data_IF_454660021484
#
_entry.id   IF_454660021484
#
_cell.length_a   1.000
_cell.length_b   1.000
_cell.length_c   1.000
_cell.angle_alpha   90.00
_cell.angle_beta   90.00
_cell.angle_gamma   90.00
#
_symmetry.space_group_name_H-M   'P 1'
#
loop_
_entity.id
_entity.type
_entity.pdbx_description
1 polymer ?
#
# COMPACT_ATOMS: atom_id res chain seq x y z
N UNK A 1 -8.84 7.68 -21.30
CA UNK A 1 -9.41 9.03 -22.19
C UNK A 1 -10.86 8.35 -23.16
N UNK A 2 -11.68 8.88 -23.01
CA UNK A 2 -13.17 7.94 -23.29
C UNK A 2 -13.99 9.14 -23.81
N UNK A 3 -14.61 9.05 -24.72
CA UNK A 3 -15.78 10.38 -24.81
C UNK A 3 -16.99 9.86 -24.52
N UNK A 4 -16.97 8.83 -23.85
CA UNK A 4 -18.49 8.52 -23.02
C UNK A 4 -18.81 7.68 -21.53
N UNK A 5 -17.82 8.44 -20.80
CA UNK A 5 -17.78 7.62 -19.20
C UNK A 5 -18.91 8.41 -18.86
N UNK A 6 -19.36 7.96 -17.69
CA UNK A 6 -20.18 8.47 -16.75
C UNK A 6 -19.85 8.65 -15.26
N UNK A 7 -19.03 9.62 -14.84
CA UNK A 7 -18.57 10.14 -13.87
C UNK A 7 -19.56 10.77 -12.71
N UNK A 8 -20.41 10.05 -11.52
CA UNK A 8 -21.40 10.27 -11.01
C UNK A 8 -21.15 10.62 -9.22
N UNK A 9 -19.81 10.27 -9.30
CA UNK A 9 -19.63 11.27 -7.97
C UNK A 9 -17.65 11.97 -8.18
N UNK A 10 -17.62 12.61 -7.37
CA UNK A 10 -16.62 13.75 -6.94
C UNK A 10 -15.21 12.97 -7.00
N UNK A 11 -14.31 12.73 -8.13
CA UNK A 11 -13.00 12.18 -8.19
C UNK A 11 -11.77 13.11 -7.20
N UNK A 12 -11.24 12.49 -5.96
CA UNK A 12 -10.04 12.76 -5.36
C UNK A 12 -8.91 12.46 -5.77
N UNK A 13 -7.83 12.64 -6.50
CA UNK A 13 -6.45 12.17 -6.85
C UNK A 13 -6.00 12.50 -7.82
N UNK A 14 -4.57 12.53 -8.32
CA UNK A 14 -3.98 12.86 -9.06
C UNK A 14 -4.85 12.65 -10.82
N UNK A 15 -5.70 11.97 -10.45
CA UNK A 15 -6.46 11.05 -12.18
C UNK A 15 -6.85 12.22 -12.72
N UNK A 16 -6.61 12.07 -14.61
CA UNK A 16 -6.98 13.32 -15.47
C UNK A 16 -8.13 12.28 -16.06
N UNK A 17 -9.16 13.08 -16.16
CA UNK A 17 -10.15 11.98 -17.23
C UNK A 17 -10.80 13.26 -18.67
N UNK A 18 -10.61 12.59 -19.49
CA UNK A 18 -10.96 13.46 -20.74
C UNK A 18 -11.83 12.88 -21.59
N UNK A 19 -12.79 13.21 -21.61
CA UNK A 19 -14.45 12.98 -22.20
C UNK A 19 -14.35 13.67 -23.41
N UNK A 20 -13.52 12.60 -24.53
CA UNK A 20 -13.10 13.70 -26.00
C UNK A 20 -12.71 11.63 -26.32
N UNK A 21 -12.52 11.72 -27.77
CA UNK A 21 -11.79 10.71 -28.52
C UNK A 21 -10.17 10.58 -28.30
N UNK A 22 -9.46 9.02 -28.30
CA UNK A 22 -7.77 9.30 -28.45
C UNK A 22 -7.08 10.20 -29.65
N UNK A 23 -8.00 9.92 -31.07
CA UNK A 23 -7.29 11.28 -32.16
C UNK A 23 -7.54 12.52 -31.30
N UNK A 24 -8.62 12.85 -30.43
CA UNK A 24 -8.59 14.34 -30.03
C UNK A 24 -7.78 14.43 -29.08
N UNK A 25 -7.33 13.68 -28.24
CA UNK A 25 -6.63 13.78 -27.14
C UNK A 25 -5.21 14.18 -28.00
N UNK A 26 -4.76 13.19 -28.36
CA UNK A 26 -3.35 13.48 -29.21
C UNK A 26 -3.26 14.46 -29.97
N UNK A 27 -4.23 15.12 -30.66
CA UNK A 27 -4.30 16.11 -31.26
C UNK A 27 -4.36 17.07 -31.08
N UNK A 28 -4.83 17.86 -29.66
CA UNK A 28 -4.73 18.99 -28.91
C UNK A 28 -3.92 18.98 -28.05
N UNK A 29 -3.46 17.78 -27.33
CA UNK A 29 -2.77 17.96 -25.93
C UNK A 29 -1.12 17.61 -25.79
N UNK A 30 -0.58 17.87 -25.49
CA UNK A 30 1.15 17.80 -25.38
C UNK A 30 1.18 16.80 -24.02
N UNK A 31 1.20 15.47 -24.30
CA UNK A 31 0.92 14.11 -22.84
C UNK A 31 2.36 14.46 -22.21
N UNK A 32 3.37 15.11 -22.70
CA UNK A 32 4.62 15.02 -22.11
C UNK A 32 4.79 16.23 -21.10
N UNK A 33 4.02 17.35 -21.50
CA UNK A 33 3.39 18.31 -20.48
C UNK A 33 2.27 17.73 -19.17
N UNK A 34 1.77 17.00 -20.21
CA UNK A 34 0.61 16.43 -18.95
C UNK A 34 0.99 15.55 -18.20
N UNK A 35 1.85 14.79 -18.12
CA UNK A 35 2.69 13.61 -17.42
C UNK A 35 3.90 14.59 -16.43
N UNK A 36 4.73 15.70 -17.20
CA UNK A 36 5.75 15.83 -16.52
C UNK A 36 7.18 14.81 -16.91
N UNK A 37 6.71 14.06 -18.00
CA UNK A 37 7.94 13.13 -18.48
C UNK A 37 7.49 12.72 -19.83
N UNK A 38 8.06 11.80 -20.00
CA UNK A 38 7.76 10.72 -21.29
C UNK A 38 6.43 9.85 -20.99
N UNK A 39 5.63 9.18 -21.71
CA UNK A 39 4.98 7.80 -21.08
C UNK A 39 5.56 6.50 -20.85
N UNK A 40 5.64 6.43 -19.34
CA UNK A 40 6.28 5.04 -18.94
C UNK A 40 5.61 3.84 -19.09
N UNK A 41 4.43 3.95 -19.01
CA UNK A 41 3.41 2.87 -18.89
C UNK A 41 2.23 3.39 -20.09
N UNK A 42 1.56 2.91 -21.13
CA UNK A 42 0.53 2.88 -21.35
C UNK A 42 -0.31 1.62 -21.78
N UNK A 43 -2.00 1.47 -21.64
CA UNK A 43 -2.76 0.37 -21.75
C UNK A 43 -3.92 0.72 -22.89
N UNK A 44 -3.73 0.51 -23.77
CA UNK A 44 -4.58 0.18 -25.47
C UNK A 44 -6.01 -0.50 -24.99
N UNK A 45 -6.80 -0.13 -24.68
CA UNK A 45 -7.77 -0.96 -24.90
C UNK A 45 -9.10 0.07 -25.33
N UNK A 46 -9.99 0.26 -26.32
CA UNK A 46 -10.32 1.10 -27.62
C UNK A 46 -11.94 0.11 -27.94
N UNK A 47 -12.22 0.54 -29.23
CA UNK A 47 -12.97 0.50 -29.80
C UNK A 47 -12.78 -0.75 -30.55
N UNK A 48 -11.78 -1.46 -30.46
CA UNK A 48 -11.55 -3.43 -31.10
C UNK A 48 -11.29 -3.16 -32.01
N UNK A 49 -11.07 -2.41 -33.35
CA UNK A 49 -10.74 -1.88 -34.68
C UNK A 49 -9.13 -1.70 -34.87
N UNK A 50 -8.51 -2.27 -35.14
CA UNK A 50 -6.74 -2.92 -35.60
C UNK A 50 -6.31 -1.44 -35.78
N UNK A 51 -6.93 -0.71 -36.67
CA UNK A 51 -6.09 0.70 -37.18
C UNK A 51 -6.59 2.04 -36.08
N UNK A 52 -7.41 1.50 -35.12
CA UNK A 52 -7.76 2.75 -33.97
C UNK A 52 -5.92 2.19 -32.74
N UNK A 53 -6.14 0.89 -32.25
CA UNK A 53 -5.27 0.68 -31.43
C UNK A 53 -3.68 0.86 -32.33
N UNK A 54 -3.53 0.45 -33.91
CA UNK A 54 -2.69 1.10 -34.27
C UNK A 54 -2.15 3.02 -34.05
N UNK A 55 -2.91 3.50 -34.11
CA UNK A 55 -2.97 5.32 -33.72
C UNK A 55 -2.68 5.36 -32.87
N UNK A 56 -3.52 4.90 -31.44
CA UNK A 56 -2.73 4.65 -30.70
C UNK A 56 -1.58 4.48 -29.97
N UNK A 57 -0.77 3.62 -30.60
CA UNK A 57 0.23 2.95 -30.38
C UNK A 57 1.42 3.53 -30.69
N UNK A 58 1.09 4.47 -32.18
CA UNK A 58 1.78 5.40 -32.74
C UNK A 58 2.23 6.66 -32.20
N UNK A 59 0.64 7.28 -31.66
CA UNK A 59 0.71 8.70 -30.83
C UNK A 59 1.43 8.47 -29.87
N UNK A 60 1.08 7.28 -29.05
CA UNK A 60 1.73 6.96 -27.92
C UNK A 60 3.40 7.06 -27.72
N UNK A 61 4.05 6.04 -28.85
CA UNK A 61 5.35 6.10 -29.03
C UNK A 61 6.15 7.43 -28.98
N UNK A 62 5.05 8.23 -29.67
CA UNK A 62 5.96 9.95 -30.53
C UNK A 62 5.89 10.83 -29.05
N UNK A 63 5.52 9.89 -28.16
CA UNK A 63 5.85 10.61 -26.61
C UNK A 63 6.58 9.71 -25.51
N UNK A 64 6.93 8.37 -25.80
CA UNK A 64 7.59 7.31 -25.17
C UNK A 64 9.05 7.59 -24.75
N UNK A 65 9.60 6.93 -24.17
CA UNK A 65 11.11 6.66 -23.90
C UNK A 65 11.65 5.15 -24.73
N UNK A 66 12.63 4.71 -24.72
CA UNK A 66 13.04 3.42 -24.70
C UNK A 66 12.92 2.87 -23.88
N UNK A 67 12.57 3.09 -22.62
CA UNK A 67 12.22 2.21 -21.79
C UNK A 67 10.47 2.01 -21.06
N UNK A 68 9.59 2.39 -22.22
CA UNK A 68 7.99 2.85 -21.92
C UNK A 68 7.82 1.41 -22.67
N UNK A 69 6.44 1.18 -21.64
CA UNK A 69 5.44 0.14 -22.27
C UNK A 69 4.54 0.16 -22.43
N UNK A 70 3.72 -0.59 -23.77
CA UNK A 70 2.85 -0.34 -23.91
C UNK A 70 2.01 -1.52 -23.83
N UNK A 71 0.84 -1.81 -23.00
CA UNK A 71 0.12 -3.32 -23.19
C UNK A 71 -0.92 -2.72 -23.86
N UNK A 72 -1.74 -4.17 -25.07
CA UNK A 72 -2.44 -3.88 -25.75
C UNK A 72 -3.47 -5.06 -24.94
N UNK A 73 -4.74 -4.88 -25.47
CA UNK A 73 -6.13 -5.84 -24.99
C UNK A 73 -6.58 -6.31 -26.20
N UNK A 74 -7.19 -7.54 -25.77
CA UNK A 74 -7.98 -8.06 -27.04
C UNK A 74 -7.26 -8.74 -28.22
N UNK A 75 -6.06 -9.17 -27.96
CA UNK A 75 -5.21 -9.70 -28.97
C UNK A 75 -5.08 -10.74 -28.96
N UNK A 76 -6.12 -12.48 -28.74
CA UNK A 76 -6.44 -13.38 -28.45
C UNK A 76 -7.28 -13.97 -27.95
N UNK A 77 -8.25 -13.52 -28.91
CA UNK A 77 -9.48 -14.14 -28.74
C UNK A 77 -9.78 -15.86 -28.50
N UNK A 78 -10.67 -16.21 -27.55
CA UNK A 78 -10.08 -17.54 -27.50
C UNK A 78 -11.32 -18.39 -28.58
N UNK A 79 -12.28 -17.51 -29.20
CA UNK A 79 -13.23 -18.28 -31.02
C UNK A 79 -12.80 -16.99 -31.70
N UNK A 80 -12.28 -17.39 -32.83
CA UNK A 80 -12.28 -16.77 -34.20
C UNK A 80 -13.39 -15.63 -34.62
N UNK A 81 -14.76 -16.03 -33.87
CA UNK A 81 -15.84 -15.07 -33.82
C UNK A 81 -16.19 -13.77 -33.47
N UNK A 82 -15.42 -13.75 -32.50
CA UNK A 82 -14.89 -12.40 -31.79
C UNK A 82 -14.57 -11.76 -32.30
N UNK A 83 -13.55 -11.60 -33.45
CA UNK A 83 -13.12 -10.95 -34.43
C UNK A 83 -13.68 -10.05 -35.50
N UNK A 84 -14.74 -10.40 -35.34
CA UNK A 84 -15.53 -9.74 -36.12
C UNK A 84 -15.62 -7.98 -36.06
N UNK A 85 -15.73 -7.38 -36.85
CA UNK A 85 -15.14 -5.58 -36.83
C UNK A 85 -16.35 -5.30 -36.57
N UNK A 86 -17.71 -5.51 -35.72
CA UNK A 86 -18.98 -5.47 -35.76
C UNK A 86 -19.25 -6.47 -34.94
N UNK A 87 -19.53 -6.03 -33.31
CA UNK A 87 -19.89 -6.93 -32.29
C UNK A 87 -20.96 -7.52 -32.90
N UNK A 88 -20.46 -9.04 -33.29
CA UNK A 88 -21.47 -10.32 -32.92
C UNK A 88 -22.11 -11.30 -32.09
N UNK A 89 -21.06 -10.99 -31.23
CA UNK A 89 -21.07 -11.94 -29.76
C UNK A 89 -21.40 -11.12 -28.62
N UNK A 90 -21.23 -12.11 -27.88
CA UNK A 90 -21.71 -11.57 -26.44
C UNK A 90 -20.17 -11.02 -25.54
N UNK A 91 -19.31 -12.21 -25.75
CA UNK A 91 -17.91 -12.01 -26.20
C UNK A 91 -17.05 -11.15 -27.04
N UNK A 92 -16.40 -9.99 -27.47
CA UNK A 92 -15.77 -9.42 -28.78
C UNK A 92 -14.64 -8.99 -28.48
N UNK A 93 -13.70 -9.04 -28.82
CA UNK A 93 -12.44 -8.45 -29.16
C UNK A 93 -11.79 -7.51 -30.26
N UNK A 94 -12.65 -8.20 -31.38
CA UNK A 94 -12.62 -7.28 -32.98
C UNK A 94 -11.38 -7.82 -33.27
N UNK A 95 -10.79 -6.84 -34.53
CA UNK A 95 -9.90 -7.20 -35.20
C UNK A 95 -8.29 -6.79 -34.93
N UNK A 96 -8.60 -6.38 -33.42
CA UNK A 96 -6.91 -5.49 -32.75
C UNK A 96 -6.15 -6.82 -33.27
N UNK A 97 -5.81 -7.81 -32.96
CA UNK A 97 -4.81 -8.40 -33.16
C UNK A 97 -3.81 -8.73 -34.73
N UNK A 98 -4.64 -8.00 -35.78
CA UNK A 98 -3.86 -7.61 -36.84
C UNK A 98 -3.02 -6.61 -36.82
N UNK A 99 -2.50 -6.17 -35.24
CA UNK A 99 -1.60 -5.05 -35.08
C UNK A 99 -0.54 -5.80 -34.61
N UNK A 100 -0.72 -7.03 -34.40
CA UNK A 100 0.61 -7.47 -34.17
C UNK A 100 1.30 -8.14 -35.27
N UNK A 101 0.83 -8.87 -35.77
CA UNK A 101 1.95 -9.17 -37.50
C UNK A 101 2.00 -7.85 -38.45
N UNK A 102 1.08 -6.82 -37.90
CA UNK A 102 1.32 -5.67 -38.84
C UNK A 102 2.56 -4.94 -38.49
N UNK A 103 2.57 -5.17 -37.25
CA UNK A 103 4.05 -4.04 -36.42
C UNK A 103 4.96 -4.85 -36.38
N UNK A 104 5.35 -6.45 -35.93
CA UNK A 104 5.82 -7.40 -36.55
C UNK A 104 6.60 -6.96 -38.16
N UNK A 105 6.22 -6.87 -38.72
CA UNK A 105 6.49 -6.78 -40.42
C UNK A 105 6.94 -5.55 -41.12
N UNK A 106 6.27 -4.45 -40.14
CA UNK A 106 7.07 -2.54 -40.18
C UNK A 106 7.89 -2.23 -39.67
N UNK A 107 7.79 -3.21 -37.99
CA UNK A 107 8.54 -2.39 -36.98
C UNK A 107 9.60 -3.78 -36.40
N UNK A 108 10.26 -4.42 -36.85
CA UNK A 108 11.06 -5.12 -36.20
C UNK A 108 12.01 -4.74 -35.54
N UNK A 109 12.38 -3.42 -35.02
CA UNK A 109 12.82 -3.34 -33.89
C UNK A 109 12.41 -3.35 -32.58
N UNK A 110 11.00 -3.70 -32.86
CA UNK A 110 9.96 -3.10 -31.52
C UNK A 110 9.85 -4.62 -31.05
N UNK A 111 10.09 -5.17 -29.52
CA UNK A 111 9.71 -6.45 -29.00
C UNK A 111 8.13 -6.62 -28.70
N UNK A 112 7.68 -7.56 -29.36
CA UNK A 112 6.43 -7.55 -29.18
C UNK A 112 6.01 -9.17 -28.44
N UNK A 113 5.61 -9.19 -27.20
CA UNK A 113 5.34 -10.60 -26.62
C UNK A 113 3.69 -10.46 -26.29
N UNK A 114 3.20 -11.77 -26.97
CA UNK A 114 1.50 -12.13 -26.76
C UNK A 114 1.76 -12.94 -25.76
N UNK A 115 0.76 -12.72 -24.71
CA UNK A 115 0.38 -13.78 -23.55
C UNK A 115 -0.83 -14.15 -23.71
N UNK A 116 -0.95 -15.24 -23.43
CA UNK A 116 -2.58 -16.08 -23.07
C UNK A 116 -3.39 -15.64 -21.98
N UNK A 117 -3.54 -14.84 -21.62
CA UNK A 117 -4.72 -14.42 -20.52
C UNK A 117 -5.62 -14.79 -21.39
N UNK A 118 -6.58 -15.55 -20.22
CA UNK A 118 -7.69 -16.00 -20.10
C UNK A 118 -9.16 -15.02 -21.12
N UNK A 119 -9.77 -15.73 -21.83
CA UNK A 119 -10.67 -14.81 -22.57
C UNK A 119 -10.19 -14.03 -23.51
N UNK A 120 -8.72 -13.23 -23.96
CA UNK A 120 -8.81 -12.19 -24.65
C UNK A 120 -7.81 -11.99 -24.98
N UNK A 121 -6.47 -12.49 -24.25
CA UNK A 121 -5.14 -12.70 -23.97
C UNK A 121 -4.43 -10.88 -24.09
N UNK A 122 -3.33 -10.38 -24.09
CA UNK A 122 -2.54 -9.28 -24.46
C UNK A 122 -1.31 -9.25 -24.99
N UNK A 123 -0.94 -7.97 -25.69
CA UNK A 123 0.40 -7.71 -26.30
C UNK A 123 1.04 -6.71 -25.70
N UNK A 124 2.20 -7.32 -24.91
CA UNK A 124 3.49 -5.99 -24.55
C UNK A 124 4.57 -5.53 -25.13
N UNK A 125 4.63 -4.20 -26.03
CA UNK A 125 5.18 -3.70 -26.59
C UNK A 125 6.44 -2.81 -26.09
N UNK A 126 7.59 -3.14 -26.30
CA UNK A 126 8.65 -2.51 -25.95
C UNK A 126 10.18 -2.20 -26.85
N UNK A 127 10.97 -1.23 -26.51
CA UNK A 127 11.58 -1.34 -27.78
C UNK A 127 11.17 0.47 -28.38
N UNK A 128 10.19 1.14 -28.15
CA UNK A 128 9.90 1.58 -28.71
C UNK A 128 10.45 3.75 -28.96
N UNK A 129 10.83 3.87 -30.48
CA UNK A 129 11.70 5.01 -30.34
C UNK A 129 11.10 6.24 -31.05
N UNK A 130 10.56 7.21 -30.31
CA UNK A 130 9.88 8.21 -30.39
C UNK A 130 10.58 9.20 -31.71
N UNK A 131 11.07 8.77 -32.38
CA UNK A 131 11.53 9.74 -33.42
C UNK A 131 11.65 8.58 -35.04
N UNK A 132 10.72 7.37 -34.71
CA UNK A 132 10.29 6.42 -36.15
C UNK A 132 9.08 6.62 -36.02
N UNK A 133 9.37 7.60 -37.51
CA UNK A 133 7.79 7.82 -38.50
C UNK A 133 7.58 6.84 -39.66
N UNK A 134 8.20 5.91 -39.67
CA UNK A 134 8.09 4.86 -41.34
C UNK A 134 6.59 4.70 -41.14
N UNK A 135 5.96 4.12 -40.56
CA UNK A 135 4.58 3.60 -40.45
C UNK A 135 4.12 4.90 -41.00
N UNK A 136 3.46 6.01 -40.22
CA UNK A 136 2.95 7.40 -40.15
C UNK A 136 3.12 7.74 -42.01
N UNK A 137 4.44 7.65 -42.54
CA UNK A 137 4.53 7.92 -44.19
C UNK A 137 3.35 7.53 -44.64
N UNK A 138 2.95 6.57 -44.75
CA UNK A 138 1.80 5.53 -45.68
C UNK A 138 0.82 5.45 -44.58
N UNK A 139 0.30 6.29 -43.77
CA UNK A 139 -0.88 5.43 -43.03
C UNK A 139 -2.11 5.33 -43.01
N UNK A 140 -2.80 5.98 -43.98
CA UNK A 140 -3.92 5.99 -44.77
C UNK A 140 -4.27 4.94 -45.53
N UNK A 141 -2.71 3.79 -45.97
CA UNK A 141 -2.70 3.00 -46.85
C UNK A 141 -2.69 1.43 -45.80
N UNK A 142 -1.95 2.05 -44.59
CA UNK A 142 -1.64 0.94 -43.91
C UNK A 142 -2.97 0.64 -42.80
N UNK A 143 -3.67 1.49 -42.57
CA UNK A 143 -5.47 1.75 -41.79
C UNK A 143 -6.03 0.84 -43.18
N UNK A 144 -6.30 1.35 -44.28
CA UNK A 144 -6.89 0.40 -45.20
C UNK A 144 -6.28 -0.77 -45.33
N UNK A 145 -5.20 -1.35 -45.13
CA UNK A 145 -4.56 -2.96 -45.05
C UNK A 145 -5.21 -3.61 -43.98
N UNK A 146 -5.60 -2.92 -42.40
CA UNK A 146 -5.82 -3.50 -41.43
C UNK A 146 -7.00 -3.62 -41.06
N UNK A 147 -7.93 -2.82 -41.90
CA UNK A 147 -9.58 -2.51 -41.77
C UNK A 147 -10.02 -3.68 -42.88
N UNK A 148 -9.17 -4.24 -44.08
CA UNK A 148 -9.87 -4.83 -44.75
C UNK A 148 -9.05 -6.15 -44.26
N UNK A 149 -9.49 -7.47 -45.26
CA UNK A 149 -9.31 -9.07 -45.00
C UNK A 149 -7.35 -9.48 -44.95
N UNK A 150 -6.43 -8.74 -45.22
CA UNK A 150 -5.64 -9.15 -45.84
C UNK A 150 -4.78 -9.77 -44.62
N UNK A 151 -4.60 -9.02 -43.66
CA UNK A 151 -4.25 -9.93 -42.40
C UNK A 151 -5.29 -10.55 -41.09
N UNK A 152 -6.36 -11.10 -42.18
CA UNK A 152 -7.22 -12.02 -41.43
C UNK A 152 -7.00 -13.36 -41.33
N UNK A 153 -7.48 -14.63 -40.09
CA UNK A 153 -7.65 -15.77 -39.79
C UNK A 153 -8.42 -15.56 -40.39
N UNK A 154 -8.83 -17.52 -40.84
CA UNK A 154 -10.02 -18.20 -40.65
C UNK A 154 -10.02 -19.21 -39.80
N UNK A 155 -9.29 -19.27 -38.91
CA UNK A 155 -9.38 -20.11 -37.51
C UNK A 155 -8.06 -19.51 -36.42
N UNK A 156 -8.88 -20.11 -35.13
CA UNK A 156 -7.93 -19.35 -33.80
C UNK A 156 -6.55 -20.31 -33.90
N UNK A 157 -6.91 -21.23 -34.28
CA UNK A 157 -5.40 -22.35 -34.32
C UNK A 157 -4.35 -21.41 -35.56
N UNK A 158 -4.92 -21.12 -36.65
CA UNK A 158 -4.18 -20.10 -37.57
C UNK A 158 -3.63 -18.81 -36.28
N UNK A 159 -4.46 -17.93 -36.36
CA UNK A 159 -4.31 -16.81 -35.38
C UNK A 159 -3.10 -16.92 -34.35
N UNK A 160 -3.81 -18.08 -33.89
CA UNK A 160 -2.43 -18.73 -32.36
C UNK A 160 -1.12 -18.97 -32.67
N UNK A 161 -0.87 -19.39 -33.80
CA UNK A 161 0.55 -19.90 -35.20
C UNK A 161 0.86 -18.74 -35.69
N UNK A 162 0.11 -17.31 -35.78
CA UNK A 162 1.04 -15.97 -36.23
C UNK A 162 1.42 -15.44 -35.14
N UNK A 163 0.58 -15.45 -33.94
CA UNK A 163 1.33 -14.27 -32.71
C UNK A 163 2.09 -15.55 -31.90
N UNK A 164 2.20 -16.42 -31.59
CA UNK A 164 3.32 -16.92 -30.77
C UNK A 164 3.13 -16.86 -29.63
N UNK A 165 1.69 -16.70 -28.99
CA UNK A 165 1.71 -16.85 -27.65
C UNK A 165 2.01 -17.31 -26.81
N UNK A 166 2.74 -16.87 -25.56
CA UNK A 166 3.53 -17.59 -24.45
C UNK A 166 2.06 -18.15 -23.11
N UNK A 167 2.51 -18.57 -22.33
CA UNK A 167 1.81 -19.00 -21.04
C UNK A 167 1.82 -18.00 -20.11
N UNK A 168 0.67 -17.66 -19.31
CA UNK A 168 0.04 -16.35 -18.48
C UNK A 168 1.06 -16.63 -17.53
N UNK A 169 1.58 -17.63 -16.87
CA UNK A 169 2.54 -17.83 -15.83
C UNK A 169 3.94 -17.33 -16.40
N UNK A 170 4.58 -16.96 -17.78
CA UNK A 170 5.75 -16.81 -17.88
C UNK A 170 5.81 -14.59 -17.56
N UNK A 171 4.65 -14.26 -17.65
CA UNK A 171 4.59 -12.99 -17.47
C UNK A 171 5.18 -12.50 -16.42
N UNK A 172 5.07 -12.65 -15.04
CA UNK A 172 5.63 -12.50 -13.45
C UNK A 172 7.09 -12.28 -14.39
N UNK A 173 7.62 -13.31 -14.60
CA UNK A 173 8.91 -13.23 -14.77
C UNK A 173 9.38 -12.40 -15.78
N UNK A 174 8.63 -11.94 -16.84
CA UNK A 174 8.85 -11.45 -17.78
C UNK A 174 8.94 -9.50 -17.12
N UNK A 175 7.85 -9.17 -16.27
CA UNK A 175 7.93 -8.13 -15.55
C UNK A 175 9.24 -7.64 -14.79
N UNK A 176 9.61 -8.60 -14.01
CA UNK A 176 10.74 -8.97 -13.42
C UNK A 176 12.10 -8.51 -13.92
N UNK A 177 12.48 -8.86 -15.73
CA UNK A 177 13.18 -8.64 -16.74
C UNK A 177 13.10 -6.53 -16.78
N UNK A 178 11.74 -6.47 -16.81
CA UNK A 178 11.11 -5.08 -17.74
C UNK A 178 11.59 -3.85 -15.92
N UNK A 179 11.36 -4.83 -14.93
CA UNK A 179 11.70 -3.53 -13.78
C UNK A 179 13.25 -3.71 -13.72
N UNK A 180 13.96 -4.62 -14.25
CA UNK A 180 15.75 -5.06 -14.27
C UNK A 180 15.92 -3.46 -15.28
N UNK A 181 15.48 -3.81 -16.07
CA UNK A 181 16.01 -2.97 -17.36
C UNK A 181 15.68 -1.12 -17.04
N UNK A 182 15.31 -1.19 -15.78
CA UNK A 182 14.30 0.30 -15.42
C UNK A 182 15.11 0.29 -14.23
N UNK A 183 15.56 -0.16 -13.28
CA UNK A 183 16.02 0.07 -12.12
C UNK A 183 17.26 0.96 -12.26
N UNK A 184 17.49 1.63 -11.83
CA UNK A 184 18.93 2.56 -11.33
C UNK A 184 19.16 1.71 -10.52
N UNK A 185 20.48 1.60 -10.04
CA UNK A 185 21.51 0.42 -9.31
C UNK A 185 21.53 0.56 -8.15
N UNK A 186 20.09 1.54 -7.33
CA UNK A 186 19.58 1.84 -6.10
C UNK A 186 18.32 2.32 -6.07
N UNK A 187 17.58 2.31 -5.22
CA UNK A 187 16.04 2.90 -5.47
C UNK A 187 16.62 4.56 -4.79
N UNK A 188 16.53 5.59 -5.52
CA UNK A 188 16.88 7.20 -5.27
C UNK A 188 15.58 7.38 -3.86
N UNK A 189 16.76 8.27 -3.10
CA UNK A 189 15.83 8.57 -1.86
C UNK A 189 14.56 9.42 -2.37
N UNK A 190 13.19 9.85 -1.91
CA UNK A 190 12.40 10.20 -1.95
C UNK A 190 12.88 11.80 -1.60
N UNK A 191 13.54 12.29 -2.05
CA UNK A 191 14.92 13.65 -2.49
C UNK A 191 13.41 14.76 -2.57
N UNK A 192 12.75 14.20 -3.18
CA UNK A 192 11.16 15.69 -2.77
C UNK A 192 10.66 15.13 -1.58
N UNK A 193 10.69 16.05 -1.10
CA UNK A 193 9.71 16.54 0.31
C UNK A 193 8.19 16.21 -0.34
N UNK A 194 7.93 16.46 -1.15
CA UNK A 194 6.46 16.52 -1.20
C UNK A 194 5.70 15.08 -2.04
N UNK A 195 6.77 14.06 -2.32
CA UNK A 195 6.49 12.82 -2.53
C UNK A 195 6.72 11.73 -1.51
N UNK A 196 7.87 12.17 -0.51
CA UNK A 196 7.74 11.73 1.05
C UNK A 196 6.47 11.77 1.24
N UNK A 197 5.61 12.90 1.62
CA UNK A 197 4.70 13.47 2.41
C UNK A 197 3.18 12.70 2.35
N UNK A 198 3.19 12.61 0.97
CA UNK A 198 2.06 11.78 0.06
C UNK A 198 2.11 10.17 0.27
N UNK A 199 3.55 9.75 0.21
CA UNK A 199 3.55 8.63 0.87
C UNK A 199 3.60 7.92 2.71
N UNK A 200 3.66 8.99 3.10
CA UNK A 200 3.60 8.87 4.63
C UNK A 200 2.25 9.00 4.33
N UNK A 201 1.65 10.13 4.53
CA UNK A 201 -0.01 9.78 4.79
C UNK A 201 -0.64 8.73 3.56
N UNK A 202 -0.44 8.14 2.82
CA UNK A 202 -1.34 7.06 1.98
C UNK A 202 -0.58 5.72 3.12
N UNK A 203 0.90 5.68 3.32
CA UNK A 203 0.93 4.56 4.73
C UNK A 203 0.14 4.75 5.64
N UNK A 204 -0.27 5.78 6.30
CA UNK A 204 -1.12 5.70 7.59
C UNK A 204 -2.40 5.48 7.01
N UNK A 205 -2.95 5.57 5.92
CA UNK A 205 -4.34 5.64 5.45
C UNK A 205 -4.69 4.30 5.08
N UNK A 206 -3.42 3.44 4.51
CA UNK A 206 -3.54 1.79 4.63
C UNK A 206 -3.35 1.45 5.80
N UNK A 207 -2.77 1.75 6.74
CA UNK A 207 -2.22 0.95 7.99
C UNK A 207 -3.52 1.27 8.90
N UNK A 208 -4.40 2.12 8.91
CA UNK A 208 -6.26 2.10 9.26
C UNK A 208 -6.88 1.54 8.47
N UNK A 209 -6.62 1.28 7.33
CA UNK A 209 -7.72 0.68 6.57
C UNK A 209 -8.92 1.24 5.58
N UNK A 210 -8.36 3.27 6.02
CA UNK A 210 -9.32 4.31 5.25
C UNK A 210 -9.33 3.84 3.88
N UNK A 211 -8.84 3.38 3.32
CA UNK A 211 -8.93 3.47 1.92
C UNK A 211 -10.34 2.56 1.51
N UNK A 212 -10.19 1.76 2.38
CA UNK A 212 -11.13 0.16 1.83
C UNK A 212 -12.51 -0.18 3.26
N UNK A 213 -12.63 1.67 4.11
CA UNK A 213 -13.57 1.26 5.19
C UNK A 213 -15.25 0.61 4.50
N UNK A 214 -15.76 0.79 3.02
CA UNK A 214 -17.03 0.30 2.53
C UNK A 214 -17.28 -1.25 2.69
N UNK A 215 -15.77 -1.73 2.37
CA UNK A 215 -15.64 -3.28 2.12
C UNK A 215 -15.16 -3.60 3.21
N UNK A 216 -14.93 -3.19 4.49
CA UNK A 216 -14.58 -3.39 5.83
C UNK A 216 -16.60 -3.22 6.51
N UNK A 217 -17.29 -2.35 6.39
CA UNK A 217 -18.71 -1.76 6.24
C UNK A 217 -19.50 -2.88 5.80
N UNK A 218 -19.01 -4.02 4.65
CA UNK A 218 -19.75 -4.60 4.05
C UNK A 218 -19.91 -6.26 4.53
N UNK A 219 -18.59 -5.91 5.13
CA UNK A 219 -17.84 -7.05 5.90
C UNK A 219 -18.37 -7.43 6.88
N UNK A 220 -18.59 -6.01 8.37
CA UNK A 220 -19.28 -6.37 9.20
C UNK A 220 -20.78 -6.01 9.14
N UNK A 221 -21.33 -5.43 8.24
CA UNK A 221 -23.00 -6.06 8.09
C UNK A 221 -23.16 -7.52 7.56
N UNK A 222 -22.50 -8.45 6.56
CA UNK A 222 -22.77 -9.40 7.04
C UNK A 222 -22.72 -10.86 7.75
N UNK A 223 -21.47 -9.65 8.55
CA UNK A 223 -21.23 -10.95 10.20
C UNK A 223 -22.40 -10.22 10.75
N UNK A 224 -23.05 -9.08 10.92
CA UNK A 224 -24.69 -8.93 11.38
C UNK A 224 -25.42 -9.74 11.29
N UNK A 225 -25.67 -10.10 10.01
CA UNK A 225 -26.51 -10.88 9.30
C UNK A 225 -26.15 -12.57 9.61
N UNK A 226 -25.25 -12.93 9.72
CA UNK A 226 -24.77 -14.32 9.90
C UNK A 226 -25.36 -14.59 11.59
N UNK A 227 -25.10 -13.77 12.30
CA UNK A 227 -24.94 -13.38 13.82
C UNK A 227 -26.57 -13.14 14.30
N UNK A 228 -27.67 -12.62 13.28
CA UNK A 228 -28.82 -12.50 13.27
C UNK A 228 -29.01 -11.46 13.90
N UNK A 229 -27.94 -10.47 13.99
CA UNK A 229 -27.91 -8.77 14.38
C UNK A 229 -29.09 -8.44 13.34
N UNK A 230 -28.58 -8.62 12.13
CA UNK A 230 -29.21 -7.57 10.85
C UNK A 230 -30.01 -8.87 9.81
N UNK A 231 -30.73 -8.55 8.94
CA UNK A 231 -30.98 -9.11 7.93
C UNK A 231 -30.35 -8.93 6.23
N UNK A 232 -30.12 -9.82 5.55
CA UNK A 232 -29.61 -9.50 4.34
C UNK A 232 -30.13 -8.50 3.29
N UNK A 233 -30.20 -7.68 2.75
CA UNK A 233 -30.57 -7.40 1.56
C UNK A 233 -29.11 -6.10 0.85
N UNK A 234 -29.74 -7.00 -0.95
CA UNK A 234 -29.03 -7.02 -1.68
C UNK A 234 -28.44 -5.41 -1.95
N UNK A 235 -29.33 -4.34 -1.90
CA UNK A 235 -28.95 -3.12 -2.09
C UNK A 235 -28.30 -2.38 -0.89
N UNK A 236 -28.60 -2.93 0.28
CA UNK A 236 -27.44 -2.55 1.51
C UNK A 236 -26.04 -2.60 1.30
N UNK A 237 -26.34 -4.21 0.84
CA UNK A 237 -24.64 -4.05 0.81
C UNK A 237 -24.43 -3.71 -0.54
N UNK A 238 -24.79 -3.13 -1.81
CA UNK A 238 -24.21 -2.62 -2.58
C UNK A 238 -24.08 -0.84 -2.62
N UNK A 239 -25.18 -0.55 -1.87
CA UNK A 239 -25.15 0.80 -1.23
C UNK A 239 -24.88 1.39 0.07
N UNK A 240 -23.90 0.69 0.52
CA UNK A 240 -23.57 0.70 1.87
C UNK A 240 -23.13 2.19 2.37
N UNK A 241 -22.73 2.86 1.81
CA UNK A 241 -22.20 4.33 2.48
C UNK A 241 -23.32 4.97 2.58
N UNK A 242 -24.54 4.74 1.89
CA UNK A 242 -25.94 5.61 1.99
C UNK A 242 -26.83 4.84 2.83
N UNK A 243 -27.00 3.16 2.40
CA UNK A 243 -27.70 2.56 3.79
C UNK A 243 -27.51 2.13 4.57
N UNK A 244 -26.05 2.84 5.67
CA UNK A 244 -25.44 2.53 6.66
C UNK A 244 -24.71 3.82 6.88
N UNK A 245 -24.86 5.17 6.50
CA UNK A 245 -24.59 6.37 6.64
C UNK A 245 -23.98 6.67 8.11
N UNK A 246 -24.72 6.16 9.02
CA UNK A 246 -24.15 7.11 10.94
C UNK A 246 -23.19 5.86 10.89
N UNK A 247 -23.02 4.46 10.71
CA UNK A 247 -22.71 3.26 11.15
C UNK A 247 -20.93 3.71 10.30
N UNK A 248 -21.05 4.22 9.00
CA UNK A 248 -19.95 4.55 8.22
C UNK A 248 -19.51 5.39 8.96
N UNK A 249 -19.97 6.60 9.28
CA UNK A 249 -19.36 8.07 9.65
C UNK A 249 -18.99 7.41 11.19
N UNK A 250 -19.03 6.69 12.11
CA UNK A 250 -19.19 6.07 13.06
C UNK A 250 -17.56 5.09 12.66
N UNK A 251 -17.25 4.67 11.73
CA UNK A 251 -16.35 3.77 11.13
C UNK A 251 -14.90 4.79 11.32
N UNK A 252 -15.55 5.89 10.57
CA UNK A 252 -14.25 7.07 10.11
C UNK A 252 -14.32 7.40 11.33
N UNK A 253 -14.68 7.87 12.40
CA UNK A 253 -14.50 8.28 13.31
C UNK A 253 -13.73 7.50 14.59
N UNK A 254 -13.91 5.99 14.65
CA UNK A 254 -13.11 4.88 14.71
C UNK A 254 -11.73 5.47 14.94
N UNK A 255 -11.59 5.05 13.16
CA UNK A 255 -9.93 5.52 12.32
C UNK A 255 -9.33 6.51 12.87
N UNK A 256 -9.98 7.27 13.18
CA UNK A 256 -9.24 8.83 13.58
C UNK A 256 -9.04 8.70 15.21
N UNK A 257 -9.77 8.53 16.12
CA UNK A 257 -9.16 8.15 17.16
C UNK A 257 -8.66 6.96 17.48
N UNK A 258 -8.60 5.82 17.40
CA UNK A 258 -8.30 4.39 17.14
C UNK A 258 -9.01 3.52 18.89
N UNK A 259 -10.34 4.05 18.46
CA UNK A 259 -11.72 3.26 19.45
C UNK A 259 -12.54 2.56 18.74
N UNK A 260 -12.45 0.97 19.14
CA UNK A 260 -13.77 -0.03 18.02
C UNK A 260 -14.47 0.94 18.25
N UNK A 261 -15.97 0.99 17.08
CA UNK A 261 -17.14 0.60 17.10
C UNK A 261 -17.66 -0.24 18.18
N UNK A 262 -18.47 0.39 18.76
CA UNK A 262 -18.76 -0.20 20.28
C UNK A 262 -18.02 -0.59 21.30
N UNK A 263 -16.81 -0.12 21.66
CA UNK A 263 -15.48 -0.62 22.31
C UNK A 263 -15.39 -1.55 22.27
N UNK A 264 -16.13 -2.91 20.77
CA UNK A 264 -15.49 -4.15 20.52
C UNK A 264 -14.24 -4.87 19.85
N UNK A 265 -13.10 -5.45 20.92
CA UNK A 265 -12.28 -5.37 19.88
C UNK A 265 -12.49 -6.99 18.60
N UNK A 266 -13.62 -7.39 19.24
CA UNK A 266 -14.04 -8.26 17.46
C UNK A 266 -14.52 -7.03 16.87
N UNK A 267 -14.51 -5.99 16.55
CA UNK A 267 -14.84 -5.26 15.55
C UNK A 267 -13.70 -4.45 15.17
N UNK A 268 -12.02 -4.55 15.98
CA UNK A 268 -11.38 -3.79 15.29
C UNK A 268 -11.03 -3.82 13.83
N UNK A 269 -11.63 -4.71 13.43
CA UNK A 269 -11.46 -4.91 11.54
C UNK A 269 -10.33 -5.11 10.99
N UNK A 270 -9.23 -4.77 9.92
CA UNK A 270 -8.90 -5.34 8.97
C UNK A 270 -7.25 -4.29 9.04
N UNK A 271 -7.46 -3.39 9.79
CA UNK A 271 -6.34 -2.95 10.09
C UNK A 271 -5.13 -3.35 10.77
N UNK A 272 -3.64 -2.64 9.97
CA UNK A 272 -2.76 -3.14 10.70
C UNK A 272 -2.50 -2.69 12.17
N UNK A 273 -3.13 -1.30 12.45
CA UNK A 273 -2.93 -0.45 13.93
C UNK A 273 -4.24 -0.51 14.46
N UNK A 274 -4.00 -0.06 15.85
CA UNK A 274 -5.01 0.45 16.48
C UNK A 274 -4.87 1.86 16.94
N UNK A 275 -4.10 2.40 16.76
CA UNK A 275 -3.73 3.61 17.38
C UNK A 275 -4.45 4.49 16.80
N UNK A 276 -5.27 4.56 15.80
CA UNK A 276 -5.67 5.84 15.02
C UNK A 276 -4.69 6.78 14.38
N UNK A 277 -5.44 7.49 13.77
CA UNK A 277 -4.72 8.64 12.81
C UNK A 277 -4.18 9.54 13.46
N UNK A 278 -4.77 9.87 14.92
CA UNK A 278 -3.96 11.30 15.78
C UNK A 278 -2.91 10.59 16.41
N UNK A 279 -2.68 9.44 16.69
CA UNK A 279 -1.27 8.35 17.29
C UNK A 279 -0.53 8.47 16.32
N UNK A 280 -0.62 7.89 14.89
CA UNK A 280 0.04 7.67 13.86
C UNK A 280 0.82 9.23 13.35
N UNK A 281 -0.39 10.16 13.63
CA UNK A 281 0.14 11.34 13.30
C UNK A 281 1.37 12.08 14.27
N UNK A 282 0.88 11.72 15.87
CA UNK A 282 1.96 12.17 16.74
C UNK A 282 3.05 11.61 16.35
N UNK A 283 3.65 9.98 16.20
CA UNK A 283 4.34 9.16 16.13
C UNK A 283 5.15 10.03 15.00
N UNK A 284 4.71 10.33 13.95
CA UNK A 284 5.02 10.77 12.56
C UNK A 284 5.82 12.08 12.98
N UNK A 285 5.32 12.77 13.65
CA UNK A 285 5.86 13.91 14.18
C UNK A 285 6.70 13.69 15.03
N UNK A 286 7.11 12.55 16.30
CA UNK A 286 8.35 12.79 17.11
C UNK A 286 9.10 12.06 16.23
N UNK A 287 9.12 11.32 15.19
CA UNK A 287 10.19 11.13 14.47
C UNK A 287 10.87 12.00 13.47
N UNK A 288 10.10 13.07 12.81
CA UNK A 288 10.22 14.51 12.56
C UNK A 288 11.34 15.16 13.41
N UNK A 289 10.74 15.20 14.38
CA UNK A 289 10.94 15.83 15.98
C UNK A 289 12.47 15.55 16.24
N UNK A 290 13.10 13.98 16.23
CA UNK A 290 14.27 13.32 16.33
C UNK A 290 15.16 13.65 15.19
N UNK A 291 14.65 14.21 14.18
CA UNK A 291 15.72 14.04 13.25
C UNK A 291 16.01 15.52 13.04
N UNK A 292 15.02 16.28 13.20
CA UNK A 292 15.27 17.97 13.06
C UNK A 292 16.00 18.21 14.40
N UNK A 293 16.56 17.24 15.62
CA UNK A 293 17.69 17.35 16.53
C UNK A 293 18.24 16.70 16.41
N UNK A 294 18.65 15.53 15.64
CA UNK A 294 19.97 14.54 15.41
C UNK A 294 20.03 14.00 16.72
N UNK A 295 18.91 13.41 16.99
CA UNK A 295 19.08 12.81 18.32
C UNK A 295 19.81 11.29 17.66
N UNK A 296 20.44 10.89 18.57
CA UNK A 296 21.58 9.31 18.10
C UNK A 296 20.56 8.20 18.80
N UNK A 297 20.32 7.02 18.03
CA UNK A 297 20.17 5.84 18.86
C UNK A 297 18.84 5.63 17.57
N UNK A 298 18.36 4.11 18.01
CA UNK A 298 17.23 3.47 17.24
C UNK A 298 16.01 3.68 18.02
N UNK A 299 15.16 3.32 16.95
CA UNK A 299 13.62 3.03 17.35
C UNK A 299 13.44 1.54 17.66
N UNK A 300 12.53 1.85 18.63
CA UNK A 300 11.75 0.58 19.41
C UNK A 300 9.78 1.06 19.84
N UNK A 301 9.63 -0.12 19.77
CA UNK A 301 8.37 -0.73 19.87
C UNK A 301 8.52 -1.92 20.72
N UNK A 302 7.45 -1.66 22.09
CA UNK A 302 7.55 -2.76 22.67
C UNK A 302 5.76 -2.78 23.22
N UNK A 303 5.47 -4.08 22.43
CA UNK A 303 3.73 -4.58 22.42
C UNK A 303 3.29 -3.71 20.38
N UNK A 304 3.60 -4.47 19.61
CA UNK A 304 3.21 -4.56 18.25
C UNK A 304 2.05 -4.80 17.72
N UNK A 305 1.45 -5.31 18.49
CA UNK A 305 0.14 -6.53 17.72
C UNK A 305 0.32 -6.58 16.14
N UNK A 306 0.05 -6.20 14.74
CA UNK A 306 0.03 -6.33 13.68
C UNK A 306 0.81 -5.51 13.04
N UNK A 307 1.44 -4.88 13.63
CA UNK A 307 3.03 -4.09 13.12
C UNK A 307 2.78 -3.26 12.72
N UNK A 308 1.89 -2.45 12.58
CA UNK A 308 1.38 -0.82 12.14
C UNK A 308 1.92 0.33 12.19
N UNK A 309 2.42 0.39 13.95
CA UNK A 309 3.48 1.21 14.26
C UNK A 309 4.69 1.24 13.86
N UNK A 310 5.71 0.08 13.95
CA UNK A 310 6.67 -0.12 13.36
C UNK A 310 6.61 -0.25 11.79
N UNK A 311 6.00 -0.86 10.82
CA UNK A 311 5.60 -0.48 9.31
C UNK A 311 5.57 1.08 9.47
N UNK A 312 4.71 1.97 10.13
CA UNK A 312 4.87 3.72 9.45
C UNK A 312 6.60 3.46 9.97
N UNK A 313 7.67 3.59 11.07
CA UNK A 313 8.89 3.94 11.55
C UNK A 313 9.32 3.20 10.22
N UNK A 314 9.42 2.11 9.83
CA UNK A 314 10.14 1.92 8.75
C UNK A 314 9.89 2.59 7.27
N UNK A 315 8.35 3.26 7.05
CA UNK A 315 7.95 3.62 5.72
C UNK A 315 8.99 5.02 5.94
N UNK A 316 8.66 5.62 7.41
CA UNK A 316 9.57 6.91 7.95
C UNK A 316 11.06 6.96 7.30
N UNK A 317 11.57 6.25 8.17
CA UNK A 317 13.02 5.66 7.66
C UNK A 317 13.39 5.39 6.33
N UNK A 318 12.43 5.04 5.30
CA UNK A 318 12.46 5.04 3.73
C UNK A 318 12.34 6.21 3.24
N UNK A 319 11.27 6.65 3.81
CA UNK A 319 11.14 8.25 3.20
C UNK A 319 12.42 9.46 3.01
N UNK A 320 12.81 9.57 4.48
CA UNK A 320 14.06 10.18 4.70
C UNK A 320 15.35 9.53 4.22
N UNK A 321 15.51 8.34 4.07
CA UNK A 321 16.88 7.76 3.64
C UNK A 321 17.16 7.58 5.06
N UNK A 322 16.83 7.41 5.99
CA UNK A 322 17.69 6.73 7.66
C UNK A 322 18.42 5.60 7.15
N UNK A 323 19.70 4.90 7.36
CA UNK A 323 20.40 4.26 7.37
C UNK A 323 21.25 3.72 8.34
N UNK A 324 20.91 4.60 9.40
CA UNK A 324 22.19 4.44 10.70
C UNK A 324 21.01 3.63 11.54
N UNK A 325 19.99 3.72 11.96
CA UNK A 325 19.08 3.72 13.08
C UNK A 325 18.30 2.15 12.59
N UNK A 326 18.17 1.32 14.02
CA UNK A 326 17.77 0.12 13.71
C UNK A 326 16.72 0.25 14.13
N UNK A 327 15.23 -0.89 13.67
CA UNK A 327 14.18 -0.21 14.21
C UNK A 327 13.95 -1.74 14.92
N UNK A 328 13.60 -2.01 16.02
CA UNK A 328 13.66 -3.00 17.04
C UNK A 328 12.08 -3.08 17.46
N UNK A 329 11.85 -4.35 17.35
CA UNK A 329 10.14 -5.14 16.96
C UNK A 329 10.25 -5.69 18.19
N UNK A 330 9.75 -5.41 19.49
CA UNK A 330 9.44 -6.13 20.32
C UNK A 330 8.39 -6.38 20.51
N UNK A 331 7.87 -8.02 21.04
CA UNK A 331 6.39 -8.55 21.22
C UNK A 331 6.76 -10.04 21.54
N UNK A 332 5.80 -10.85 22.50
CA UNK A 332 5.84 -12.01 22.25
C UNK A 332 5.12 -12.67 21.34
N UNK A 333 4.79 -12.02 20.33
CA UNK A 333 3.85 -12.84 19.29
C UNK A 333 2.79 -13.54 19.26
N UNK A 334 2.14 -13.42 20.90
CA UNK A 334 1.41 -14.76 21.10
C UNK A 334 0.49 -14.04 21.99
N UNK A 335 -0.02 -12.53 21.88
CA UNK A 335 -0.76 -11.25 22.47
C UNK A 335 -0.13 -11.33 24.34
N UNK A 336 -1.55 -11.21 25.17
CA UNK A 336 -0.51 -10.86 26.26
C UNK A 336 -0.37 -11.57 27.24
N UNK A 337 0.44 -11.78 28.71
CA UNK A 337 0.52 -12.61 29.49
C UNK A 337 -0.73 -12.40 30.49
N UNK A 338 -0.78 -13.50 30.81
CA UNK A 338 -1.60 -13.71 32.38
C UNK A 338 -1.25 -12.65 33.61
N UNK A 339 -2.00 -11.88 34.12
CA UNK A 339 -1.84 -10.96 35.14
C UNK A 339 -1.26 -11.66 36.06
N UNK A 340 0.20 -11.29 36.65
CA UNK A 340 1.14 -11.86 37.87
C UNK A 340 0.95 -11.09 38.68
N UNK A 341 0.75 -9.59 38.46
CA UNK A 341 1.06 -8.54 39.69
C UNK A 341 -0.62 -8.03 40.17
N UNK A 342 -0.56 -7.78 41.59
CA UNK A 342 -2.11 -7.42 41.97
C UNK A 342 -2.83 -6.05 40.99
N UNK A 343 -1.96 -5.07 40.95
CA UNK A 343 -2.05 -4.08 40.08
C UNK A 343 -2.83 -4.23 38.28
N UNK A 344 -2.66 -5.48 37.76
CA UNK A 344 -3.14 -6.28 36.74
C UNK A 344 -4.35 -7.40 36.97
N UNK A 345 -4.07 -7.80 37.92
CA UNK A 345 -5.30 -8.82 38.56
C UNK A 345 -6.49 -8.62 37.96
N UNK A 346 -6.95 -7.27 37.63
CA UNK A 346 -9.08 -6.88 37.23
C UNK A 346 -8.45 -7.27 35.79
N UNK A 347 -7.64 -7.10 34.77
CA UNK A 347 -7.57 -7.20 33.48
C UNK A 347 -6.85 -8.48 33.10
N UNK A 348 -7.75 -9.45 32.60
CA UNK A 348 -6.94 -10.82 32.16
C UNK A 348 -7.65 -10.62 30.24
N UNK A 349 -6.43 -10.09 29.65
CA UNK A 349 -5.91 -9.90 28.37
C UNK A 349 -5.65 -11.12 27.42
N UNK A 350 -5.61 -12.25 28.24
CA UNK A 350 -5.25 -13.38 27.38
C UNK A 350 -5.93 -13.61 26.14
N UNK A 351 -4.68 -14.60 25.23
CA UNK A 351 -5.49 -15.10 24.07
C UNK A 351 -6.70 -15.80 23.78
N UNK A 352 -7.21 -16.57 25.54
CA UNK A 352 -8.18 -17.22 25.63
C UNK A 352 -8.83 -16.31 25.79
N UNK A 353 -9.36 -15.13 26.00
CA UNK A 353 -10.17 -14.45 25.84
C UNK A 353 -10.51 -13.54 24.72
N UNK A 354 -9.31 -13.05 24.56
CA UNK A 354 -8.94 -11.84 23.39
C UNK A 354 -8.07 -12.60 22.22
N UNK A 355 -8.45 -13.30 21.06
CA UNK A 355 -7.32 -14.16 20.17
C UNK A 355 -6.56 -13.63 19.34
N UNK A 356 -7.48 -12.32 18.94
CA UNK A 356 -7.30 -10.95 18.37
C UNK A 356 -6.07 -10.23 18.57
N UNK A 357 -5.64 -10.25 20.05
CA UNK A 357 -4.36 -9.63 20.42
C UNK A 357 -3.28 -10.89 19.98
N UNK A 358 -3.30 -12.02 20.02
CA UNK A 358 -2.10 -12.95 19.59
C UNK A 358 -2.20 -13.14 17.59
N UNK A 359 -0.81 -12.06 17.66
CA UNK A 359 -0.29 -12.33 16.42
C UNK A 359 0.61 -12.44 15.89
N UNK A 360 0.94 -14.00 15.14
CA UNK A 360 2.46 -14.60 15.36
C UNK A 360 3.57 -13.59 14.42
N UNK A 361 4.63 -13.47 14.59
CA UNK A 361 6.09 -12.99 14.17
C UNK A 361 5.54 -13.04 12.71
N UNK A 362 5.52 -14.13 12.00
CA UNK A 362 5.15 -14.89 10.60
C UNK A 362 3.89 -13.57 10.08
N UNK A 363 2.80 -13.37 10.86
CA UNK A 363 2.04 -12.45 10.22
C UNK A 363 2.47 -11.10 10.10
N UNK A 364 3.41 -10.71 11.08
CA UNK A 364 3.77 -9.16 11.00
C UNK A 364 4.87 -9.07 10.02
N UNK A 365 5.80 -10.04 9.90
CA UNK A 365 6.34 -10.62 8.68
C UNK A 365 5.74 -9.88 7.43
N UNK A 366 5.08 -11.01 7.11
CA UNK A 366 4.04 -10.61 5.71
C UNK A 366 3.13 -9.79 6.06
N UNK A 367 3.01 -8.87 7.11
CA UNK A 367 2.41 -7.24 7.18
C UNK A 367 3.31 -6.74 6.38
N UNK A 368 4.80 -6.39 7.07
CA UNK A 368 5.80 -5.82 6.30
C UNK A 368 6.19 -5.47 5.43
N UNK A 369 6.14 -7.11 4.73
CA UNK A 369 6.48 -7.69 2.92
C UNK A 369 5.36 -6.86 2.15
N UNK A 370 4.15 -7.01 2.60
CA UNK A 370 3.05 -6.37 1.63
C UNK A 370 3.21 -4.94 1.50
N UNK A 371 3.43 -3.98 1.96
CA UNK A 371 4.08 -2.74 2.07
C UNK A 371 5.54 -2.66 1.60
N UNK A 372 6.74 -3.49 0.73
CA UNK A 372 7.58 -3.54 0.75
C UNK A 372 8.74 -2.64 1.61
N UNK A 373 8.06 -3.25 2.74
CA UNK A 373 8.87 -2.72 4.38
C UNK A 373 10.36 -3.30 4.73
N UNK A 374 9.87 -5.02 4.67
CA UNK A 374 10.82 -5.75 5.17
C UNK A 374 12.02 -5.75 4.85
N UNK A 375 12.73 -5.91 5.91
CA UNK A 375 14.48 -5.34 6.14
C UNK A 375 15.23 -6.18 6.69
N UNK A 376 15.33 -6.89 6.85
CA UNK A 376 16.16 -8.15 8.06
C UNK A 376 17.54 -7.71 8.25
N UNK A 377 18.02 -6.43 7.49
CA UNK A 377 19.07 -5.86 7.77
C UNK A 377 19.03 -4.48 8.96
N UNK A 378 18.13 -3.96 8.64
CA UNK A 378 17.93 -2.75 9.80
C UNK A 378 16.61 -2.86 10.62
N UNK A 379 16.08 -4.16 10.91
CA UNK A 379 14.99 -4.52 11.51
C UNK A 379 15.74 -5.69 12.40
N UNK A 380 15.16 -5.66 14.26
CA UNK A 380 15.20 -6.76 14.36
C UNK A 380 14.19 -7.27 15.54
N UNK A 381 13.62 -8.15 15.36
CA UNK A 381 12.12 -8.55 15.80
C UNK A 381 12.73 -9.49 17.22
N UNK A 382 11.75 -8.79 18.40
CA UNK A 382 12.56 -9.91 19.28
C UNK A 382 11.12 -10.02 20.29
N UNK A 383 11.37 -11.76 19.85
CA UNK A 383 10.42 -12.58 20.14
C UNK A 383 10.06 -13.00 21.38
N UNK A 384 9.06 -12.77 22.42
CA UNK A 384 9.36 -13.00 23.87
C UNK A 384 8.58 -12.50 24.50
N UNK A 385 8.38 -12.83 25.83
CA UNK A 385 8.11 -11.64 26.97
C UNK A 385 8.93 -10.31 27.00
N UNK A 386 8.52 -9.62 27.77
CA UNK A 386 9.34 -8.39 27.95
C UNK A 386 10.73 -8.51 28.84
N UNK A 387 10.20 -9.31 30.22
CA UNK A 387 11.14 -9.83 31.29
C UNK A 387 12.27 -10.49 29.95
N UNK A 388 11.65 -11.24 29.66
CA UNK A 388 12.88 -12.15 28.96
C UNK A 388 13.69 -12.01 27.75
N UNK A 389 13.44 -10.23 27.04
CA UNK A 389 13.98 -10.16 25.79
C UNK A 389 15.12 -8.82 25.72
N UNK A 390 13.82 -7.70 26.26
CA UNK A 390 14.71 -6.41 26.57
C UNK A 390 15.87 -6.18 27.44
N UNK A 391 16.09 -7.00 28.32
CA UNK A 391 17.05 -6.43 28.47
C UNK A 391 18.46 -6.97 27.79
N UNK A 392 18.33 -7.80 27.05
CA UNK A 392 19.37 -8.52 25.89
C UNK A 392 19.30 -7.70 24.77
N UNK A 393 18.70 -6.88 24.55
CA UNK A 393 17.66 -6.17 23.37
C UNK A 393 19.14 -6.11 22.29
N UNK A 394 19.73 -6.26 21.23
CA UNK A 394 21.00 -5.30 20.95
C UNK A 394 20.77 -3.97 20.27
N UNK A 395 21.00 -2.98 21.12
CA UNK A 395 20.52 -1.38 20.25
C UNK A 395 21.57 -0.62 22.15
N UNK A 396 22.24 -0.04 21.93
CA UNK A 396 23.42 0.25 22.82
C UNK A 396 22.50 2.03 23.22
N UNK A 397 21.63 2.63 22.22
CA UNK A 397 21.08 3.60 22.64
C UNK A 397 19.69 3.85 21.96
N UNK A 398 18.69 4.55 22.05
CA UNK A 398 17.17 4.59 22.27
C UNK A 398 16.86 5.80 21.55
N UNK A 399 16.13 6.30 20.59
CA UNK A 399 15.99 7.82 20.05
C UNK A 399 14.54 7.76 20.07
N UNK A 400 13.79 6.97 20.04
CA UNK A 400 12.36 6.60 20.35
C UNK A 400 11.88 5.39 20.79
N UNK A 401 11.48 5.25 22.02
CA UNK A 401 11.11 4.12 22.68
C UNK A 401 9.09 4.08 22.84
N UNK A 402 8.62 3.51 22.65
CA UNK A 402 7.22 3.49 22.27
C UNK A 402 7.00 2.06 23.07
N UNK A 403 6.13 2.23 24.26
CA UNK A 403 5.65 1.37 25.19
C UNK A 403 3.69 1.39 24.49
N UNK A 404 3.27 -0.03 24.52
CA UNK A 404 2.10 -0.18 23.93
C UNK A 404 1.71 -1.79 24.52
N UNK A 405 2.12 -1.74 26.28
CA UNK A 405 2.01 -3.44 26.52
C UNK A 405 0.99 -3.77 27.15
N UNK A 406 0.12 -2.56 27.40
CA UNK A 406 -1.16 -2.33 28.41
C UNK A 406 -0.92 -2.68 30.05
N UNK A 407 -0.55 -3.57 30.37
CA UNK A 407 -0.21 -3.58 31.81
C UNK A 407 0.86 -3.05 32.78
N UNK A 408 0.52 -3.24 33.94
CA UNK A 408 1.51 -2.78 34.58
C UNK A 408 2.99 -3.43 34.56
N UNK A 409 2.84 -5.10 34.87
CA UNK A 409 4.02 -5.41 34.61
C UNK A 409 4.71 -5.51 33.27
N UNK A 410 3.74 -5.38 32.29
CA UNK A 410 4.65 -5.03 30.51
C UNK A 410 5.17 -3.86 30.59
N UNK A 411 4.77 -2.81 31.32
CA UNK A 411 5.18 -1.37 31.36
C UNK A 411 6.24 -0.92 31.71
N UNK A 412 6.46 -1.63 32.97
CA UNK A 412 7.70 -1.56 34.19
C UNK A 412 8.63 -2.25 33.61
N UNK A 413 8.53 -3.44 33.25
CA UNK A 413 9.57 -4.40 32.61
C UNK A 413 10.19 -3.58 30.99
N UNK A 414 9.58 -2.82 30.21
CA UNK A 414 10.29 -1.61 29.42
C UNK A 414 11.07 -1.07 30.11
N UNK A 415 10.04 -0.31 30.74
CA UNK A 415 10.89 1.07 31.39
C UNK A 415 12.20 0.35 32.47
N UNK A 416 12.12 -0.15 32.97
CA UNK A 416 13.47 -0.70 33.91
C UNK A 416 14.55 -1.37 32.94
N UNK A 417 14.39 -1.96 31.38
CA UNK A 417 15.39 -2.54 31.03
C UNK A 417 15.69 -1.41 29.80
N UNK A 418 14.71 -0.36 29.39
CA UNK A 418 15.14 0.31 28.41
C UNK A 418 15.18 1.94 28.70
N UNK A 419 14.44 2.47 29.86
CA UNK A 419 14.76 4.27 30.27
C UNK A 419 16.28 4.32 30.09
N UNK A 420 16.96 4.10 30.74
CA UNK A 420 18.80 4.51 30.98
C UNK A 420 19.11 4.09 29.72
N UNK A 421 18.86 3.70 28.59
CA UNK A 421 19.31 3.64 27.05
C UNK A 421 18.52 4.64 26.24
N UNK A 422 17.43 5.13 26.61
CA UNK A 422 17.05 6.24 25.92
C UNK A 422 17.67 7.26 26.12
N UNK A 423 18.28 8.29 24.76
CA UNK A 423 19.02 9.56 24.49
C UNK A 423 18.69 10.35 25.08
N UNK A 424 19.65 11.14 26.08
CA UNK A 424 19.16 12.82 26.01
C UNK A 424 18.18 13.64 25.10
N UNK A 425 17.50 13.66 25.30
CA UNK A 425 16.27 14.51 24.05
C UNK A 425 15.55 13.44 23.42
N UNK A 426 16.03 12.10 23.56
CA UNK A 426 14.97 11.19 23.13
C UNK A 426 13.79 10.92 23.83
N UNK A 427 12.95 10.25 23.04
CA UNK A 427 11.26 10.70 22.69
C UNK A 427 11.12 9.14 23.86
N UNK A 428 9.84 9.14 24.87
CA UNK A 428 9.46 8.11 25.56
C UNK A 428 7.56 8.41 25.07
N UNK A 429 7.19 7.54 24.60
CA UNK A 429 5.72 7.23 23.73
C UNK A 429 4.72 6.19 24.78
N UNK A 430 3.96 7.01 25.26
CA UNK A 430 2.87 5.88 26.34
C UNK A 430 1.72 5.84 25.55
N UNK A 431 0.99 4.44 25.23
CA UNK A 431 0.11 4.36 24.44
C UNK A 431 -0.61 4.25 25.36
N UNK A 432 -0.85 3.91 26.29
CA UNK A 432 -1.83 3.03 27.09
C UNK A 432 -2.51 4.29 28.58
N UNK A 433 -1.33 5.30 28.78
CA UNK A 433 -1.12 6.46 30.15
C UNK A 433 -2.69 6.84 30.16
N UNK A 434 -3.54 7.47 29.25
CA UNK A 434 -4.54 8.26 29.63
C UNK A 434 -5.70 7.07 29.83
N UNK A 435 -6.01 5.89 29.53
CA UNK A 435 -6.88 5.14 29.27
C UNK A 435 -6.91 3.61 30.09
N UNK A 436 -5.75 3.60 30.87
CA UNK A 436 -5.17 2.40 32.00
C UNK A 436 -4.43 2.38 32.86
N UNK A 437 -5.17 2.85 33.84
CA UNK A 437 -5.08 2.50 35.34
C UNK A 437 -3.79 2.58 35.81
N UNK A 438 -3.41 0.78 35.35
CA UNK A 438 -2.02 0.48 35.71
C UNK A 438 -1.07 0.73 34.72
N UNK A 439 -1.23 1.09 33.99
CA UNK A 439 0.19 1.74 32.97
C UNK A 439 0.53 2.69 33.38
N UNK A 440 -0.61 3.58 34.10
CA UNK A 440 0.02 5.08 34.46
C UNK A 440 0.81 5.01 35.39
N UNK A 441 0.35 3.76 36.61
CA UNK A 441 1.18 3.39 37.88
C UNK A 441 2.23 2.99 37.62
N UNK A 442 2.13 2.43 36.88
CA UNK A 442 3.95 1.62 36.20
C UNK A 442 4.64 2.45 36.32
N UNK A 443 4.80 3.85 35.30
CA UNK A 443 5.22 5.07 34.97
C UNK A 443 5.48 5.79 36.19
N UNK A 444 4.62 5.78 36.80
CA UNK A 444 4.61 6.78 38.45
C UNK A 444 5.28 6.22 39.29
N UNK A 445 5.36 4.56 39.81
CA UNK A 445 6.05 3.82 40.48
C UNK A 445 7.56 3.58 39.85
N UNK A 446 7.56 3.77 38.52
CA UNK A 446 8.74 3.72 38.20
C UNK A 446 9.93 4.99 38.28
N UNK A 447 9.28 5.95 38.22
CA UNK A 447 9.53 7.39 38.49
C UNK A 447 10.64 7.23 40.41
N UNK A 448 9.19 7.04 40.82
CA UNK A 448 9.30 7.42 42.40
C UNK A 448 10.41 6.41 42.64
N UNK A 449 10.71 5.36 42.30
CA UNK A 449 11.38 3.53 42.69
C UNK A 449 12.75 5.07 42.70
N UNK A 450 13.41 5.53 41.82
CA UNK A 450 14.43 6.22 41.51
C UNK A 450 14.45 7.92 41.75
N UNK A 451 13.43 8.15 42.61
CA UNK A 451 13.34 9.53 43.56
C UNK A 451 13.45 10.47 42.43
N UNK A 452 12.76 10.53 40.95
CA UNK A 452 12.86 11.27 40.45
C UNK A 452 11.28 11.70 40.02
N UNK A 453 10.95 13.12 39.44
CA UNK A 453 9.57 13.03 38.93
C UNK A 453 9.44 12.44 37.74
N UNK A 454 8.13 12.69 37.45
CA UNK A 454 7.97 11.71 36.42
C UNK A 454 7.47 13.38 35.34
N UNK A 455 8.57 12.87 34.10
CA UNK A 455 8.46 14.21 32.94
C UNK A 455 7.10 14.22 32.92
N UNK A 456 6.90 16.06 32.06
CA UNK A 456 5.72 16.60 31.90
C UNK A 456 5.87 15.81 30.56
N UNK A 457 4.20 15.29 30.52
CA UNK A 457 3.78 14.89 29.71
C UNK A 457 2.69 15.64 28.66
N UNK A 458 3.50 15.28 27.49
CA UNK A 458 2.16 15.73 26.28
C UNK A 458 1.15 14.59 25.32
N UNK A 459 -0.24 15.21 26.34
CA UNK A 459 -1.50 14.54 25.63
C UNK A 459 -1.59 14.40 24.37
N UNK A 460 -1.79 13.49 23.45
CA UNK A 460 -1.93 13.13 21.97
C UNK A 460 -3.37 13.00 21.96
N UNK A 461 -4.18 11.92 22.47
CA UNK A 461 -5.42 11.88 22.44
C UNK A 461 -6.36 11.20 23.91
N UNK A 462 -7.22 10.33 24.00
CA UNK A 462 -7.79 10.07 24.96
C UNK A 462 -6.84 8.96 25.59
N UNK A 463 -5.66 8.21 24.98
CA UNK A 463 -4.73 7.45 25.83
C UNK A 463 -3.64 7.46 25.69
N UNK A 464 -2.93 8.51 24.53
CA UNK A 464 -1.49 8.16 24.15
C UNK A 464 -1.00 9.64 25.05
N UNK A 465 0.08 9.44 25.39
CA UNK A 465 0.76 10.60 26.20
C UNK A 465 2.25 10.41 25.46
N UNK A 466 3.35 11.11 25.29
CA UNK A 466 4.85 10.80 25.00
C UNK A 466 5.54 12.38 26.25
N UNK A 467 6.84 11.98 26.27
CA UNK A 467 7.78 12.78 26.92
C UNK A 467 8.69 12.51 26.02
N UNK A 468 9.53 13.96 26.25
CA UNK A 468 10.94 14.12 25.87
C UNK A 468 12.39 13.72 27.12
N UNK A 469 12.75 12.77 26.83
CA UNK A 469 13.60 12.57 27.84
C UNK A 469 14.64 13.60 28.32
N UNK A 470 14.86 14.28 29.91
CA UNK A 470 15.65 15.14 29.67
C UNK A 470 17.29 15.30 29.37
N UNK A 471 17.55 16.20 28.91
CA UNK A 471 19.48 16.20 29.13
C UNK A 471 19.41 16.24 30.23
N UNK A 472 20.39 15.21 31.26
CA UNK A 472 21.13 15.08 32.23
C UNK A 472 21.76 16.35 32.79
N UNK A 473 21.56 16.49 33.60
CA UNK A 473 22.51 17.42 33.90
C UNK A 473 23.93 17.10 34.15
N UNK A 474 24.93 17.39 33.52
CA UNK A 474 25.93 17.41 33.32
C UNK A 474 27.00 17.07 34.77
N UNK A 475 27.18 15.67 34.90
CA UNK A 475 28.03 15.96 36.92
C UNK A 475 29.37 16.46 36.68
#
# INVERSE_FOLDING_TARGET
IDPEFEIRVGLSSPTRLFCQTSDEFFATRNLRELLGGPVDLAFVDGMHNAEFALRDILNLEAHASRHSVIVVDDILPEQIEWTTRERRTRAWTGDVYKVIPFLRRHRPDLEIRVFDIDMKGLAIITGLNPGNRDVQKNLARHEADLAGGTLAFASIDALRGALVPEPVKALPEYVETLRERRRPARPAPLHDKAAGALYLDLLKRSLLNEIYLDDEMRLLYLRDCLSGDDSFDYAVLHDIRRDRAEAFSDLQASRRIGRFPERRIARSGFSHTMMGRLRLDSLHACLDDLAARDVPGDLMECGVWRGGGCILMAGWMRAHGQRDRTLLIADSFDGLPAPTHEQDGKLDLTKDRFPQLAVSEETVRENFSAYGLLDDRSQVFLKGWFRDTLTDAPTRQIALLRLDGDLYESTMDALTALYDRVAPGGIVIIDDYGALAMCRQAVEDFFATRGEPVPELAHVDWTGAFFVKPAGQEA
#
